data_IF_301529804674
#
_entry.id   IF_301529804674
#
_cell.length_a   1.000
_cell.length_b   1.000
_cell.length_c   1.000
_cell.angle_alpha   90.00
_cell.angle_beta   90.00
_cell.angle_gamma   90.00
#
_symmetry.space_group_name_H-M   'P 1'
#
loop_
_entity.id
_entity.type
_entity.pdbx_description
1 polymer ?
#
# COMPACT_ATOMS: atom_id res chain seq x y z
N UNK A 1 -29.00 -34.96 -16.30
CA UNK A 1 -29.14 -34.21 -14.66
C UNK A 1 -27.46 -34.45 -14.42
N UNK A 2 -26.26 -34.71 -15.26
CA UNK A 2 -25.07 -34.76 -14.66
C UNK A 2 -24.16 -33.87 -15.44
N UNK A 3 -24.79 -33.18 -16.39
CA UNK A 3 -23.81 -32.23 -17.19
C UNK A 3 -23.84 -30.37 -16.93
N UNK A 4 -24.47 -30.19 -16.06
CA UNK A 4 -24.39 -29.04 -14.89
C UNK A 4 -23.25 -28.82 -14.17
N UNK A 5 -22.98 -29.92 -13.32
CA UNK A 5 -21.75 -30.21 -11.67
C UNK A 5 -20.66 -29.89 -12.82
N UNK A 6 -20.68 -30.83 -13.54
CA UNK A 6 -18.99 -30.97 -14.48
C UNK A 6 -19.03 -29.49 -15.24
N UNK A 7 -19.69 -29.10 -15.58
CA UNK A 7 -19.46 -28.04 -16.02
C UNK A 7 -19.09 -26.72 -15.37
N UNK A 8 -19.74 -27.20 -14.24
CA UNK A 8 -19.42 -25.55 -13.01
C UNK A 8 -18.19 -26.17 -12.24
N UNK A 9 -18.03 -27.97 -11.72
CA UNK A 9 -16.74 -28.06 -11.47
C UNK A 9 -15.48 -27.50 -12.00
N UNK A 10 -15.83 -27.57 -13.84
CA UNK A 10 -14.43 -27.37 -14.75
C UNK A 10 -14.54 -25.65 -14.50
N UNK A 11 -15.33 -24.98 -14.14
CA UNK A 11 -15.19 -23.52 -14.97
C UNK A 11 -14.64 -23.28 -13.23
N UNK A 12 -15.24 -23.43 -12.02
CA UNK A 12 -14.63 -23.62 -10.69
C UNK A 12 -13.30 -23.78 -10.99
N UNK A 13 -12.73 -25.14 -11.30
CA UNK A 13 -11.45 -25.64 -11.54
C UNK A 13 -10.32 -24.78 -12.36
N UNK A 14 -11.08 -24.13 -13.45
CA UNK A 14 -10.73 -23.16 -14.34
C UNK A 14 -10.30 -21.99 -13.75
N UNK A 15 -11.13 -21.22 -12.98
CA UNK A 15 -11.03 -19.84 -11.86
C UNK A 15 -9.66 -20.32 -11.11
N UNK A 16 -9.95 -21.44 -10.50
CA UNK A 16 -8.75 -21.56 -9.30
C UNK A 16 -7.35 -21.70 -9.58
N UNK A 17 -7.28 -22.32 -11.39
CA UNK A 17 -6.07 -22.27 -11.85
C UNK A 17 -5.59 -20.98 -12.27
N UNK A 18 -6.44 -20.12 -13.25
CA UNK A 18 -5.94 -19.02 -13.53
C UNK A 18 -6.13 -17.72 -12.19
N UNK A 19 -6.77 -17.85 -10.52
CA UNK A 19 -6.47 -17.01 -9.81
C UNK A 19 -5.20 -16.33 -9.33
N UNK A 20 -4.26 -16.97 -9.53
CA UNK A 20 -3.31 -16.83 -9.33
C UNK A 20 -2.13 -15.90 -9.95
N UNK A 21 -3.26 -15.80 -11.16
CA UNK A 21 -2.21 -15.29 -12.32
C UNK A 21 -2.61 -13.90 -11.87
N UNK A 22 -4.00 -14.19 -12.32
CA UNK A 22 -4.97 -12.61 -11.87
C UNK A 22 -4.79 -12.46 -11.39
N UNK A 23 -3.99 -12.47 -9.95
CA UNK A 23 -3.78 -12.07 -8.57
C UNK A 23 -2.41 -11.07 -8.93
N UNK A 24 -1.60 -12.20 -9.55
CA UNK A 24 -0.26 -11.43 -10.18
C UNK A 24 -0.39 -9.88 -10.81
N UNK A 25 -1.21 -10.27 -11.78
CA UNK A 25 -1.74 -9.27 -12.85
C UNK A 25 -2.33 -7.64 -12.03
N UNK A 26 -2.78 -8.19 -11.23
CA UNK A 26 -3.78 -7.56 -10.57
C UNK A 26 -2.70 -6.19 -9.32
N UNK A 27 -1.42 -6.92 -9.10
CA UNK A 27 -0.55 -6.29 -8.61
C UNK A 27 0.32 -5.76 -9.15
N UNK A 28 0.68 -6.44 -10.74
CA UNK A 28 1.24 -5.24 -11.36
C UNK A 28 0.94 -4.53 -12.28
N UNK A 29 -0.53 -3.90 -11.86
CA UNK A 29 -1.52 -3.18 -12.73
C UNK A 29 -2.02 -2.59 -11.43
N UNK A 30 -1.86 -2.72 -10.26
CA UNK A 30 -1.53 -1.66 -8.99
C UNK A 30 -1.83 0.01 -9.34
N UNK A 31 -0.84 0.11 -9.86
CA UNK A 31 -0.38 1.19 -10.30
C UNK A 31 -1.17 2.13 -10.68
N UNK A 32 -2.93 1.55 -11.68
CA UNK A 32 -3.61 1.90 -12.27
C UNK A 32 -4.87 2.62 -11.42
N UNK A 33 -4.66 1.89 -10.19
CA UNK A 33 -6.02 1.14 -9.80
C UNK A 33 -5.70 2.33 -8.22
N UNK A 34 -4.04 3.13 -8.17
CA UNK A 34 -4.38 3.34 -6.59
C UNK A 34 -4.43 2.61 -5.54
N UNK A 35 -4.23 1.27 -5.98
CA UNK A 35 -4.49 0.18 -4.52
C UNK A 35 -3.05 -0.07 -3.93
N UNK A 36 -3.58 0.67 -2.18
CA UNK A 36 -2.56 0.08 -1.53
C UNK A 36 -2.05 -1.34 -1.57
N UNK A 37 -0.22 -1.40 -1.64
CA UNK A 37 0.27 -2.72 -1.22
C UNK A 37 -0.25 -3.73 -0.36
N UNK A 38 -0.57 -3.27 0.55
CA UNK A 38 -1.03 -4.26 2.19
C UNK A 38 -2.17 -5.09 1.56
N UNK A 39 -3.80 -4.28 0.90
CA UNK A 39 -4.69 -4.67 1.20
C UNK A 39 -4.57 -5.82 -0.15
N UNK A 40 -3.98 -5.65 -1.16
CA UNK A 40 -3.98 -6.95 -1.95
C UNK A 40 -3.11 -7.28 -1.53
N UNK A 41 -2.34 -7.99 -0.85
CA UNK A 41 -1.24 -8.62 -0.28
C UNK A 41 -2.07 -9.72 0.89
N UNK A 42 -3.43 -8.94 1.82
CA UNK A 42 -4.23 -9.36 2.78
C UNK A 42 -5.01 -10.35 1.67
N UNK A 43 -5.20 -9.77 0.89
CA UNK A 43 -6.13 -10.77 -0.21
C UNK A 43 -6.01 -11.75 -0.59
N UNK A 44 -4.79 -11.30 -0.98
CA UNK A 44 -3.85 -12.81 -1.35
C UNK A 44 -3.83 -13.98 -0.11
N UNK A 45 -3.44 -13.25 0.87
CA UNK A 45 -3.58 -14.38 2.53
C UNK A 45 -4.96 -15.17 2.56
N UNK A 46 -6.40 -14.39 2.29
CA UNK A 46 -7.61 -14.59 2.43
C UNK A 46 -7.56 -16.16 0.87
N UNK A 47 -7.34 -15.54 -0.02
CA UNK A 47 -7.98 -16.73 -1.23
C UNK A 47 -6.96 -17.49 -1.33
N UNK A 48 -5.19 -17.55 -0.97
CA UNK A 48 -4.51 -18.56 -1.08
C UNK A 48 -3.80 -19.12 -0.01
N UNK A 49 -4.19 -18.82 1.53
CA UNK A 49 -3.72 -19.05 2.83
C UNK A 49 -2.15 -17.91 2.62
N UNK A 50 -1.74 -18.06 4.06
CA UNK A 50 -0.77 -17.31 4.33
C UNK A 50 0.61 -17.67 3.70
N UNK A 51 1.20 -18.87 3.20
CA UNK A 51 2.24 -19.14 2.29
C UNK A 51 2.33 -19.03 0.76
N UNK A 52 1.23 -19.90 0.30
CA UNK A 52 0.77 -19.60 -1.03
C UNK A 52 0.72 -17.94 -1.75
N UNK A 53 -0.39 -17.41 -0.87
CA UNK A 53 -0.15 -15.68 -0.82
C UNK A 53 0.82 -14.75 -0.69
N UNK A 54 1.66 -14.87 -0.44
CA UNK A 54 2.49 -14.98 -0.01
C UNK A 54 4.08 -15.11 -0.75
N UNK A 55 4.10 -15.96 -2.02
CA UNK A 55 4.72 -16.68 -2.87
C UNK A 55 4.61 -15.89 -4.01
N UNK A 56 2.55 -15.78 -4.06
CA UNK A 56 2.49 -14.79 -5.39
C UNK A 56 2.32 -13.52 -5.24
N UNK A 57 2.67 -13.23 -3.82
CA UNK A 57 2.45 -11.56 -3.31
C UNK A 57 3.89 -11.10 -3.76
N UNK A 58 5.00 -11.66 -3.66
CA UNK A 58 6.16 -11.74 -3.76
C UNK A 58 6.52 -11.93 -5.21
N UNK A 59 6.04 -12.13 -5.60
CA UNK A 59 6.23 -12.37 -7.57
C UNK A 59 5.19 -11.11 -8.26
N UNK A 60 4.38 -10.75 -7.94
CA UNK A 60 3.60 -9.55 -8.09
C UNK A 60 4.23 -8.18 -7.66
N UNK A 61 4.58 -8.00 -6.51
CA UNK A 61 5.26 -6.82 -6.01
C UNK A 61 6.81 -6.57 -6.93
N UNK A 62 7.13 -8.18 -7.00
CA UNK A 62 8.69 -7.54 -7.65
C UNK A 62 8.19 -7.50 -9.21
N UNK A 63 7.37 -7.87 -9.81
CA UNK A 63 6.84 -7.61 -11.33
C UNK A 63 6.74 -6.20 -11.14
N UNK A 64 5.90 -5.70 -10.96
CA UNK A 64 5.63 -4.21 -10.53
C UNK A 64 7.00 -3.53 -10.38
N UNK A 65 8.00 -3.45 -9.14
CA UNK A 65 9.12 -3.02 -9.22
C UNK A 65 9.85 -3.04 -10.58
N UNK A 66 9.85 -4.34 -11.24
CA UNK A 66 10.81 -4.27 -12.62
C UNK A 66 10.25 -3.60 -13.34
N UNK A 67 8.41 -3.21 -13.63
CA UNK A 67 8.39 -3.02 -14.70
C UNK A 67 8.37 -0.77 -14.34
N UNK A 68 8.20 -0.52 -13.00
CA UNK A 68 8.96 1.07 -12.63
C UNK A 68 10.32 1.22 -13.07
N UNK A 69 11.59 -0.26 -12.80
CA UNK A 69 12.62 0.01 -12.90
C UNK A 69 12.76 0.49 -14.54
N UNK A 70 12.64 -0.02 -15.34
CA UNK A 70 12.38 0.11 -16.98
C UNK A 70 11.99 1.37 -17.24
N UNK A 71 10.68 1.69 -16.47
CA UNK A 71 9.90 2.94 -17.14
C UNK A 71 10.60 4.04 -16.62
N UNK A 72 11.14 4.24 -15.33
CA UNK A 72 12.10 5.04 -14.82
C UNK A 72 13.36 5.46 -15.27
N UNK A 73 13.80 4.05 -15.94
CA UNK A 73 15.32 3.85 -17.05
C UNK A 73 15.04 4.55 -18.35
N UNK A 74 13.64 4.80 -19.04
CA UNK A 74 13.45 5.44 -20.09
C UNK A 74 13.24 6.86 -20.22
N UNK A 75 12.86 7.39 -18.61
CA UNK A 75 12.84 8.97 -18.74
C UNK A 75 13.45 9.30 -17.67
N UNK A 76 14.89 9.50 -18.29
CA UNK A 76 15.23 10.27 -17.50
C UNK A 76 15.27 11.51 -16.63
N UNK A 77 15.04 12.59 -17.35
CA UNK A 77 14.18 13.59 -17.52
C UNK A 77 13.07 13.03 -16.30
N UNK A 78 12.14 12.46 -16.15
CA UNK A 78 11.49 11.97 -14.66
C UNK A 78 12.35 11.94 -13.75
N UNK A 79 12.87 10.34 -13.77
CA UNK A 79 13.97 10.28 -12.49
C UNK A 79 15.10 11.43 -11.98
N UNK A 80 15.44 12.13 -12.14
CA UNK A 80 15.98 13.56 -11.75
C UNK A 80 15.09 14.35 -11.30
N UNK A 81 14.08 14.34 -11.54
CA UNK A 81 12.64 15.47 -10.76
C UNK A 81 12.02 14.21 -9.73
N UNK A 82 11.86 12.93 -9.70
CA UNK A 82 11.81 12.15 -8.62
C UNK A 82 12.79 11.94 -7.38
N UNK A 83 13.73 12.14 -7.96
CA UNK A 83 14.81 11.75 -6.79
C UNK A 83 15.21 13.39 -6.04
N UNK A 84 14.93 14.48 -7.29
CA UNK A 84 14.61 15.67 -6.05
C UNK A 84 13.31 15.67 -5.06
N UNK A 85 12.60 15.21 -5.64
CA UNK A 85 11.30 15.04 -4.14
C UNK A 85 11.71 14.04 -3.13
N UNK A 86 12.21 12.77 -3.59
CA UNK A 86 12.52 11.66 -2.93
C UNK A 86 13.36 12.56 -1.59
N UNK A 87 14.78 13.10 -2.10
CA UNK A 87 15.37 13.73 -1.32
C UNK A 87 15.00 14.93 -0.25
N UNK A 88 13.63 15.47 -0.73
CA UNK A 88 13.09 16.56 0.01
C UNK A 88 12.52 15.66 1.33
N UNK A 89 11.25 15.02 0.76
CA UNK A 89 10.90 13.59 1.50
C UNK A 89 11.52 13.41 2.71
N UNK A 90 12.83 12.41 1.99
CA UNK A 90 13.57 11.54 2.99
C UNK A 90 14.85 12.19 3.73
N UNK A 91 14.99 13.54 3.19
CA UNK A 91 16.32 14.08 4.04
C UNK A 91 17.43 14.49 2.99
N UNK A 92 18.19 14.92 3.18
CA UNK A 92 20.02 14.89 2.48
C UNK A 92 20.62 13.43 2.98
N UNK A 93 20.41 13.03 3.92
CA UNK A 93 21.15 11.81 4.54
C UNK A 93 20.66 10.51 4.63
N UNK A 94 20.79 9.85 3.89
CA UNK A 94 21.19 8.21 4.28
C UNK A 94 21.12 7.80 2.86
N UNK A 95 21.93 6.86 2.11
CA UNK A 95 21.70 5.78 1.63
C UNK A 95 20.99 4.53 2.48
N UNK A 96 19.17 4.43 2.38
CA UNK A 96 18.69 3.36 3.48
C UNK A 96 19.28 1.95 2.31
N UNK A 97 19.70 1.15 3.70
CA UNK A 97 19.95 -0.18 3.53
C UNK A 97 18.88 -1.16 3.12
N UNK A 98 18.93 -2.06 2.26
CA UNK A 98 17.77 -3.07 1.76
C UNK A 98 16.86 -3.49 3.16
N UNK A 99 17.12 -3.49 3.96
CA UNK A 99 16.76 -3.88 5.31
C UNK A 99 15.60 -2.86 6.08
N UNK A 100 16.42 -1.85 6.08
CA UNK A 100 15.67 -0.45 6.32
C UNK A 100 14.10 -0.11 5.13
N UNK A 101 14.66 0.02 4.03
CA UNK A 101 13.89 -0.50 3.22
C UNK A 101 12.69 -1.49 3.02
N UNK A 102 13.39 -2.74 3.40
CA UNK A 102 12.23 -3.64 3.54
C UNK A 102 11.03 -3.23 4.64
N UNK A 103 12.07 -2.87 6.22
CA UNK A 103 10.80 -2.56 7.28
C UNK A 103 9.71 -1.54 7.15
N UNK A 104 10.36 -0.44 6.25
CA UNK A 104 10.21 1.13 5.93
C UNK A 104 8.65 0.42 4.55
N UNK A 105 8.82 -0.92 3.86
CA UNK A 105 7.92 -1.34 3.13
C UNK A 105 6.27 -1.17 4.18
N UNK A 106 7.12 -2.51 5.20
CA UNK A 106 5.98 -2.66 6.12
C UNK A 106 4.65 -1.78 6.45
N UNK A 107 5.52 -0.95 6.23
CA UNK A 107 4.82 0.85 6.83
C UNK A 107 3.63 0.95 6.37
N UNK A 108 2.39 0.81 6.23
CA UNK A 108 1.22 1.53 5.21
C UNK A 108 1.23 2.92 4.30
N UNK A 109 2.23 3.97 5.14
CA UNK A 109 1.83 5.49 4.98
C UNK A 109 3.02 5.67 3.78
N UNK A 110 4.18 4.67 3.79
CA UNK A 110 4.92 5.43 2.65
C UNK A 110 4.50 4.81 1.41
N UNK A 111 4.77 5.63 0.63
CA UNK A 111 4.58 5.14 -0.82
C UNK A 111 5.37 4.31 -1.29
N UNK A 112 5.46 3.43 -1.84
CA UNK A 112 6.37 1.80 -2.82
C UNK A 112 7.02 2.32 -3.67
N UNK A 113 6.73 3.35 -4.07
CA UNK A 113 7.77 3.98 -5.57
C UNK A 113 8.41 4.68 -5.29
N UNK A 114 8.34 5.17 -3.79
CA UNK A 114 9.44 6.26 -3.46
C UNK A 114 10.49 4.78 -3.24
N UNK A 115 9.98 3.97 -2.23
CA UNK A 115 11.01 2.61 -1.55
C UNK A 115 11.62 2.30 -2.82
N UNK A 116 11.28 2.00 -3.91
CA UNK A 116 11.49 1.28 -5.47
C UNK A 116 12.66 2.58 -5.90
N UNK A 117 12.44 3.57 -5.67
CA UNK A 117 13.06 4.38 -6.14
C UNK A 117 14.66 4.14 -5.42
N UNK A 118 14.77 4.70 -4.07
CA UNK A 118 15.66 4.06 -3.42
C UNK A 118 15.88 3.22 -3.65
N UNK A 119 15.58 1.80 -3.74
CA UNK A 119 16.27 0.61 -4.10
C UNK A 119 17.37 0.67 -5.44
N UNK A 120 16.85 1.65 -6.46
CA UNK A 120 17.39 1.74 -7.44
C UNK A 120 18.54 2.21 -7.31
N UNK A 121 18.59 3.46 -6.38
CA UNK A 121 19.81 4.46 -5.80
C UNK A 121 20.61 3.55 -6.26
N UNK A 122 20.79 2.51 -4.62
CA UNK A 122 21.52 1.76 -4.12
C UNK A 122 22.20 0.62 -4.83
N UNK A 123 21.35 0.36 -6.14
CA UNK A 123 21.71 -1.21 -7.04
C UNK A 123 22.69 -0.40 -8.35
N UNK A 124 23.61 -0.94 -8.33
CA UNK A 124 24.28 -0.93 -9.52
C UNK A 124 23.89 -1.15 -10.95
N UNK A 125 22.91 -2.54 -11.01
CA UNK A 125 22.59 -2.57 -12.18
C UNK A 125 20.80 -3.67 -11.81
N UNK A 126 20.12 -3.87 -13.17
CA UNK A 126 19.04 -4.38 -13.37
C UNK A 126 18.55 -5.86 -12.32
N UNK A 127 19.94 -6.50 -11.97
CA UNK A 127 20.05 -8.18 -11.22
C UNK A 127 19.69 -7.86 -10.07
N UNK A 128 20.71 -6.85 -9.45
CA UNK A 128 20.64 -6.24 -7.79
C UNK A 128 19.63 -5.68 -7.31
N UNK A 129 19.20 -5.03 -8.37
CA UNK A 129 17.76 -4.38 -7.99
C UNK A 129 16.73 -5.25 -7.94
N UNK A 130 16.70 -6.27 -8.81
CA UNK A 130 15.74 -7.79 -8.53
C UNK A 130 15.95 -7.94 -7.59
N UNK A 131 16.89 -8.57 -7.17
CA UNK A 131 17.08 -9.29 -5.62
C UNK A 131 17.18 -8.81 -4.56
N UNK A 132 17.32 -7.28 -4.56
CA UNK A 132 16.84 -6.37 -3.90
C UNK A 132 15.77 -5.42 -3.69
N UNK A 133 15.09 -5.82 -4.53
CA UNK A 133 13.24 -5.91 -4.63
C UNK A 133 12.72 -7.01 -3.92
N UNK A 134 13.15 -8.36 -4.32
CA UNK A 134 12.98 -9.50 -4.30
C UNK A 134 12.92 -9.73 -2.19
N UNK A 135 13.86 -9.79 -2.07
CA UNK A 135 14.28 -9.23 -0.34
C UNK A 135 13.43 -8.63 0.27
N UNK A 136 13.28 -7.21 -0.10
CA UNK A 136 12.50 -6.24 0.17
C UNK A 136 10.95 -6.48 0.84
N UNK A 137 10.71 -7.34 -0.58
CA UNK A 137 9.06 -7.82 -0.73
C UNK A 137 8.62 -8.70 0.31
N UNK A 138 9.72 -9.29 0.61
CA UNK A 138 9.02 -11.00 1.25
C UNK A 138 8.84 -10.60 2.82
N UNK A 139 9.32 -9.48 3.10
CA UNK A 139 8.63 -9.17 4.75
C UNK A 139 7.72 -8.59 5.04
N UNK A 140 7.22 -7.88 3.80
CA UNK A 140 5.04 -7.03 3.70
C UNK A 140 4.50 -8.06 3.59
N UNK A 141 4.79 -9.65 2.05
CA UNK A 141 4.46 -9.98 1.65
C UNK A 141 4.08 -11.12 2.65
N UNK A 142 4.73 -11.59 3.53
CA UNK A 142 4.56 -12.88 4.36
C UNK A 142 3.72 -12.02 5.85
N UNK A 143 3.97 -10.80 6.20
CA UNK A 143 3.02 -10.09 7.02
C UNK A 143 1.55 -9.93 6.51
N UNK A 144 1.19 -8.94 5.35
CA UNK A 144 -0.01 -9.07 5.18
C UNK A 144 -0.75 -10.83 4.59
N UNK A 145 0.17 -11.42 4.09
CA UNK A 145 -0.86 -12.65 3.43
C UNK A 145 -0.64 -13.72 5.25
N UNK A 146 0.25 -13.76 5.72
CA UNK A 146 -0.31 -14.02 7.20
C UNK A 146 -1.44 -13.61 7.88
N UNK A 147 -1.30 -11.63 8.07
CA UNK A 147 -2.31 -11.43 8.56
C UNK A 147 -3.91 -11.63 7.87
N UNK A 148 -3.80 -11.80 6.45
CA UNK A 148 -5.33 -12.13 5.86
C UNK A 148 -5.45 -13.36 5.45
N UNK A 149 -4.67 -14.35 6.04
CA UNK A 149 -5.19 -15.96 6.40
C UNK A 149 -5.55 -16.28 7.81
N UNK A 150 -5.21 -15.31 8.85
CA UNK A 150 -5.47 -15.83 10.33
C UNK A 150 -7.04 -15.00 10.28
N UNK A 151 -7.22 -13.62 9.91
CA UNK A 151 -8.37 -12.84 9.89
C UNK A 151 -9.65 -13.80 8.59
N UNK A 152 -9.60 -14.50 7.68
CA UNK A 152 -10.13 -15.39 7.02
C UNK A 152 -10.50 -16.73 8.20
N UNK A 153 -9.49 -17.17 9.39
CA UNK A 153 -9.77 -18.36 9.59
C UNK A 153 -10.12 -17.78 11.14
N UNK A 154 -10.56 -16.33 11.51
CA UNK A 154 -11.38 -16.26 12.70
C UNK A 154 -13.14 -16.39 12.49
N UNK A 155 -13.64 -17.07 13.80
CA UNK A 155 -14.79 -17.52 13.26
C UNK A 155 -15.91 -16.14 13.53
N UNK A 156 -16.86 -15.50 12.97
CA UNK A 156 -17.88 -14.55 12.51
C UNK A 156 -17.95 -13.75 13.88
N UNK A 157 -18.18 -14.48 15.35
CA UNK A 157 -18.38 -14.16 16.62
C UNK A 157 -16.98 -13.79 16.94
N UNK A 158 -15.70 -14.55 17.02
CA UNK A 158 -14.92 -13.53 17.22
C UNK A 158 -14.00 -12.33 16.61
N UNK A 159 -14.86 -12.01 15.27
CA UNK A 159 -14.10 -10.98 14.60
C UNK A 159 -15.05 -10.06 15.39
N UNK A 160 -16.60 -10.03 15.32
CA UNK A 160 -17.01 -8.91 15.84
C UNK A 160 -16.77 -8.77 17.39
N UNK A 161 -16.37 -9.54 18.24
CA UNK A 161 -16.17 -9.29 19.70
C UNK A 161 -15.18 -8.53 19.83
N UNK A 162 -14.00 -8.59 18.41
CA UNK A 162 -12.68 -7.82 17.90
C UNK A 162 -12.98 -6.29 18.04
N UNK A 163 -13.72 -6.11 17.03
CA UNK A 163 -14.41 -4.97 16.66
C UNK A 163 -15.33 -4.29 17.83
N UNK A 164 -16.30 -5.05 18.43
CA UNK A 164 -16.68 -4.56 19.48
C UNK A 164 -15.86 -3.81 20.46
N UNK A 165 -15.08 -4.40 20.83
CA UNK A 165 -13.66 -4.23 21.53
C UNK A 165 -12.37 -3.13 21.29
N UNK A 166 -12.62 -3.07 19.98
CA UNK A 166 -11.54 -1.83 19.40
C UNK A 166 -12.45 -0.43 19.42
N UNK A 167 -13.69 -0.66 19.44
CA UNK A 167 -14.96 0.30 19.43
C UNK A 167 -15.16 1.36 20.39
N UNK A 168 -15.01 0.42 21.52
CA UNK A 168 -15.13 0.86 22.72
C UNK A 168 -13.78 1.40 23.54
N UNK A 169 -12.98 0.53 23.14
CA UNK A 169 -11.21 1.06 23.21
C UNK A 169 -10.95 3.00 22.43
N UNK A 170 -11.30 2.31 21.15
CA UNK A 170 -11.36 4.10 20.55
C UNK A 170 -12.81 4.87 21.23
N UNK A 171 -13.61 4.52 21.79
CA UNK A 171 -14.38 5.70 22.75
C UNK A 171 -13.73 5.60 24.31
N UNK A 172 -12.97 4.76 24.54
CA UNK A 172 -12.51 5.08 26.13
C UNK A 172 -11.63 6.13 25.92
N UNK A 173 -10.35 5.94 24.64
CA UNK A 173 -9.06 6.59 24.12
C UNK A 173 -9.50 7.96 23.22
N UNK A 174 -10.94 8.16 23.55
CA UNK A 174 -11.64 9.69 23.05
C UNK A 174 -11.25 10.54 24.22
N UNK A 175 -10.18 11.51 23.64
CA UNK A 175 -9.95 12.55 24.43
C UNK A 175 -10.85 13.36 24.70
N UNK A 176 -11.51 14.28 25.53
CA UNK A 176 -12.69 15.23 25.46
C UNK A 176 -12.24 16.56 25.22
N UNK A 177 -11.17 16.44 24.54
CA UNK A 177 -10.72 17.59 23.95
C UNK A 177 -10.78 18.10 22.64
N UNK A 178 -11.45 17.48 21.77
CA UNK A 178 -12.08 18.25 20.56
C UNK A 178 -13.16 18.39 20.25
N UNK A 179 -13.78 19.67 21.44
CA UNK A 179 -14.88 20.40 21.07
C UNK A 179 -13.92 21.42 20.17
N UNK A 180 -14.12 21.37 18.81
CA UNK A 180 -14.80 22.70 18.03
C UNK A 180 -14.85 23.81 18.51
N UNK A 181 -14.30 24.68 19.49
CA UNK A 181 -15.37 25.69 19.88
C UNK A 181 -16.29 26.68 18.20
N UNK A 182 -16.89 26.19 18.45
CA UNK A 182 -17.77 27.00 17.31
C UNK A 182 -17.44 28.46 17.42
N UNK A 183 -16.72 29.06 18.25
CA UNK A 183 -16.71 30.32 17.91
C UNK A 183 -14.99 30.23 17.48
N UNK A 184 -14.41 29.43 17.19
CA UNK A 184 -13.16 29.40 16.13
C UNK A 184 -13.81 29.39 14.77
N UNK A 185 -15.06 28.93 14.46
CA UNK A 185 -15.36 28.94 12.52
C UNK A 185 -16.38 30.08 12.52
N UNK A 186 -16.54 30.99 13.29
CA UNK A 186 -17.08 32.42 12.88
C UNK A 186 -16.27 33.29 13.74
N UNK A 187 -15.32 33.27 13.28
CA UNK A 187 -14.12 34.84 13.77
C UNK A 187 -14.79 35.32 11.96
N UNK A 188 -15.78 36.79 12.36
CA UNK A 188 -16.23 37.32 11.37
C UNK A 188 -15.14 38.12 10.67
N UNK A 189 -15.01 37.87 9.68
CA UNK A 189 -14.14 38.88 8.88
C UNK A 189 -14.60 40.35 8.99
N UNK A 190 -13.84 41.17 9.82
CA UNK A 190 -14.02 41.97 10.00
C UNK A 190 -12.77 42.99 9.55
N UNK A 191 -12.55 42.89 7.90
CA UNK A 191 -11.88 43.20 7.34
C UNK A 191 -12.83 44.55 6.77
N UNK A 192 -11.85 45.56 7.31
CA UNK A 192 -11.43 47.09 6.46
C UNK A 192 -12.13 46.89 5.42
N UNK A 193 -13.77 47.60 5.19
CA UNK A 193 -13.79 48.32 4.16
C UNK A 193 -14.95 49.51 4.49
N UNK A 194 -13.82 50.53 5.14
CA UNK A 194 -14.59 52.31 4.57
C UNK A 194 -13.25 52.81 4.33
N UNK A 195 -12.69 52.65 3.57
CA UNK A 195 -12.32 53.77 2.78
C UNK A 195 -12.92 54.72 2.13
N UNK A 196 -12.56 56.29 2.33
CA UNK A 196 -13.10 57.36 1.54
C UNK A 196 -14.40 58.37 1.53
N UNK A 197 -14.28 59.02 2.58
CA UNK A 197 -15.06 60.67 1.98
C UNK A 197 -13.93 61.97 2.81
N UNK A 198 -12.85 62.28 2.06
CA UNK A 198 -13.27 63.15 1.50
C UNK A 198 -12.39 64.81 2.83
N UNK A 199 -11.54 65.49 2.07
CA UNK A 199 -10.47 66.47 3.05
C UNK A 199 -12.01 67.73 3.05
N UNK A 200 -11.27 68.50 4.41
CA UNK A 200 -11.38 69.51 4.48
C UNK A 200 -10.00 70.50 4.87
#
# INVERSE_FOLDING_TARGET
>A
MLDNDSVFIEVLKFSGIFAPLLFILLQAFRQFFFLPVGLICLTGGILFGAVAGAFYSVIGITLSSVLFYWGMKSMPKLMKKVKKLQKKWIGKRMPFSIGQIAILKMIPFMHFHLLSLCLIEISSNFKEYTKASIISNVPIAILYSSFGSVLFSLSLVTSAAILVGLSVLFYLLRRKEWVIKWSEFFEEEKEEHHKQRMPA
#
